data_IF_699815312485
#
_entry.id   IF_699815312485
#
_cell.length_a   1.000
_cell.length_b   1.000
_cell.length_c   1.000
_cell.angle_alpha   90.00
_cell.angle_beta   90.00
_cell.angle_gamma   90.00
#
_symmetry.space_group_name_H-M   'P 1'
#
loop_
_entity.id
_entity.type
_entity.pdbx_description
1 polymer ?
#
# COMPACT_ATOMS: atom_id res chain seq x y z
N UNK A 1 32.20 -1.51 5.60
CA UNK A 1 31.17 -1.25 4.58
C UNK A 1 29.99 -1.74 6.04
N UNK A 2 29.50 -0.56 6.53
CA UNK A 2 28.64 -0.86 7.60
C UNK A 2 27.20 -0.48 7.11
N UNK A 3 26.82 -1.51 6.88
CA UNK A 3 25.27 -2.04 6.56
C UNK A 3 24.73 -1.03 7.93
N UNK A 4 23.83 -0.33 8.01
CA UNK A 4 23.57 0.47 8.87
C UNK A 4 21.99 -0.36 9.69
N UNK A 5 22.30 -0.74 10.68
CA UNK A 5 21.23 -1.77 11.14
C UNK A 5 19.67 -0.52 11.68
N UNK A 6 20.25 0.23 11.40
CA UNK A 6 18.54 1.26 11.20
C UNK A 6 17.82 1.05 9.99
N UNK A 7 18.76 0.17 9.20
CA UNK A 7 17.83 -0.02 7.85
C UNK A 7 17.09 -1.08 8.08
N UNK A 8 17.54 -2.14 8.53
CA UNK A 8 16.85 -3.32 8.26
C UNK A 8 15.85 -3.54 9.22
N UNK A 9 15.37 -2.70 10.05
CA UNK A 9 14.45 -2.98 10.82
C UNK A 9 12.95 -1.86 9.90
N UNK A 10 13.77 -1.19 9.15
CA UNK A 10 12.77 -0.28 8.81
C UNK A 10 12.65 -1.16 7.34
N UNK A 11 12.98 -1.90 6.58
CA UNK A 11 12.48 -2.70 5.73
C UNK A 11 12.10 -3.78 6.09
N UNK A 12 12.40 -4.61 6.82
CA UNK A 12 11.22 -5.38 7.58
C UNK A 12 9.73 -4.72 7.60
N UNK A 13 9.81 -3.41 8.86
CA UNK A 13 8.27 -2.76 8.52
C UNK A 13 7.43 -2.45 7.78
N UNK A 14 8.38 -1.83 6.79
CA UNK A 14 7.79 -1.46 5.47
C UNK A 14 7.11 -3.09 4.46
N UNK A 15 8.01 -4.19 4.67
CA UNK A 15 7.61 -5.59 3.77
C UNK A 15 6.41 -6.05 4.65
N UNK A 16 6.60 -6.13 5.77
CA UNK A 16 5.38 -6.62 6.79
C UNK A 16 4.43 -5.80 6.57
N UNK A 17 4.23 -4.38 6.42
CA UNK A 17 2.71 -3.39 6.11
C UNK A 17 2.28 -3.94 4.66
N UNK A 18 3.68 -3.70 3.73
CA UNK A 18 2.80 -4.15 2.55
C UNK A 18 2.22 -5.00 2.27
N UNK A 19 2.83 -6.26 2.89
CA UNK A 19 1.83 -7.74 3.17
C UNK A 19 0.96 -7.79 3.23
N UNK A 20 0.90 -7.62 4.26
CA UNK A 20 -0.69 -7.06 5.00
C UNK A 20 -1.34 -6.00 4.34
N UNK A 21 -1.24 -5.18 3.70
CA UNK A 21 -1.95 -4.54 3.02
C UNK A 21 -2.69 -4.86 1.88
N UNK A 22 -1.39 -5.38 0.94
CA UNK A 22 -1.93 -6.28 -0.32
C UNK A 22 -2.78 -7.38 0.46
N UNK A 23 -2.35 -8.36 0.83
CA UNK A 23 -3.02 -9.36 1.27
C UNK A 23 -4.82 -8.68 1.63
N UNK A 24 -5.29 -7.81 2.47
CA UNK A 24 -6.31 -7.41 3.17
C UNK A 24 -6.98 -7.09 1.51
N UNK A 25 -6.41 -6.49 0.53
CA UNK A 25 -6.97 -6.30 -0.86
C UNK A 25 -7.40 -7.30 -1.21
N UNK A 26 -6.31 -8.12 -1.54
CA UNK A 26 -6.91 -9.43 -2.10
C UNK A 26 -8.05 -9.94 -1.45
N UNK A 27 -7.99 -10.34 -0.35
CA UNK A 27 -9.13 -10.75 0.29
C UNK A 27 -10.39 -10.35 0.22
N UNK A 28 -10.54 -8.72 0.25
CA UNK A 28 -11.57 -8.13 -0.13
C UNK A 28 -12.08 -8.24 -1.12
N UNK A 29 -11.32 -8.45 -2.12
CA UNK A 29 -11.97 -8.81 -3.50
C UNK A 29 -12.31 -10.13 -3.92
N UNK A 30 -12.27 -10.93 -2.68
CA UNK A 30 -12.55 -12.35 -3.05
C UNK A 30 -13.65 -12.54 -1.82
N UNK A 31 -13.66 -11.49 -0.85
CA UNK A 31 -15.09 -11.59 -0.37
C UNK A 31 -16.13 -10.67 -0.37
N UNK A 32 -15.84 -9.39 -0.98
CA UNK A 32 -17.16 -8.73 -1.26
C UNK A 32 -17.10 -8.38 -2.90
N UNK A 33 -18.01 -8.94 -3.85
CA UNK A 33 -18.03 -8.89 -5.10
C UNK A 33 -18.98 -7.42 -5.74
N UNK A 34 -18.92 -6.70 -4.71
CA UNK A 34 -19.05 -5.39 -4.65
C UNK A 34 -17.72 -4.40 -4.86
N UNK A 35 -17.29 -4.69 -4.01
CA UNK A 35 -15.57 -4.04 -4.09
C UNK A 35 -14.94 -4.45 -5.99
N UNK A 36 -15.02 -2.68 -6.32
CA UNK A 36 -14.77 -2.80 -7.65
C UNK A 36 -13.03 -1.73 -7.48
N UNK A 37 -12.58 -1.97 -8.42
CA UNK A 37 -11.01 -1.44 -9.01
C UNK A 37 -11.30 0.43 -8.50
N UNK A 38 -12.31 1.05 -8.76
CA UNK A 38 -12.59 2.61 -8.40
C UNK A 38 -12.81 2.67 -7.41
N UNK A 39 -12.94 2.08 -5.99
CA UNK A 39 -13.06 2.31 -4.88
C UNK A 39 -11.46 1.84 -4.61
N UNK A 40 -10.81 0.82 -4.87
CA UNK A 40 -9.69 1.07 -4.89
C UNK A 40 -8.33 2.18 -4.59
N UNK A 41 -9.28 2.43 -6.44
CA UNK A 41 -8.35 3.95 -6.73
C UNK A 41 -8.80 5.27 -5.62
N UNK A 42 -9.92 5.11 -5.22
CA UNK A 42 -10.74 6.49 -4.19
C UNK A 42 -9.70 6.22 -2.58
N UNK A 43 -9.34 5.06 -2.82
CA UNK A 43 -9.00 4.93 -1.16
C UNK A 43 -7.43 4.89 -0.92
N UNK A 44 -6.76 5.26 -2.26
CA UNK A 44 -5.31 5.44 -2.44
C UNK A 44 -5.30 6.92 -3.04
N UNK A 45 -6.38 7.31 -3.44
CA UNK A 45 -6.41 8.95 -3.67
C UNK A 45 -6.42 9.77 -2.16
N UNK A 46 -7.25 9.08 -1.28
CA UNK A 46 -7.39 9.26 0.16
C UNK A 46 -6.24 9.35 1.00
N UNK A 47 -5.19 8.25 0.39
CA UNK A 47 -3.85 8.14 1.19
C UNK A 47 -3.14 9.13 0.81
N UNK A 48 -3.07 9.44 -0.50
CA UNK A 48 -1.91 10.93 -1.03
C UNK A 48 -2.60 12.04 -0.15
N UNK A 49 -3.72 12.41 0.06
CA UNK A 49 -3.77 13.70 0.21
C UNK A 49 -3.63 13.84 1.62
N UNK A 50 -3.96 12.10 2.51
CA UNK A 50 -3.41 11.98 4.16
C UNK A 50 -1.64 12.49 4.13
N UNK A 51 -1.19 11.76 3.40
CA UNK A 51 -0.01 11.96 3.27
C UNK A 51 0.84 13.21 2.67
N UNK A 52 0.57 13.96 2.27
CA UNK A 52 0.69 15.50 1.76
C UNK A 52 0.19 16.27 2.63
N UNK A 53 -0.78 16.18 3.82
CA UNK A 53 -0.64 16.77 4.90
C UNK A 53 0.24 17.12 5.25
N UNK A 54 1.50 16.21 5.20
CA UNK A 54 2.57 16.67 5.80
C UNK A 54 2.41 16.82 7.53
N UNK A 55 1.80 15.28 8.22
CA UNK A 55 1.64 15.68 9.51
C UNK A 55 2.94 15.30 10.60
N UNK A 56 4.10 16.99 10.68
CA UNK A 56 4.76 16.66 11.83
C UNK A 56 4.81 16.00 12.77
N UNK A 57 5.55 15.19 13.48
CA UNK A 57 5.22 14.33 14.72
C UNK A 57 5.10 12.55 14.53
N UNK A 58 5.00 12.19 13.25
CA UNK A 58 3.68 11.25 13.19
C UNK A 58 5.42 9.79 13.60
N UNK A 59 6.79 10.46 13.29
CA UNK A 59 7.59 9.56 13.43
C UNK A 59 7.98 8.27 12.56
N UNK A 60 9.23 7.57 12.41
CA UNK A 60 9.62 6.86 11.40
C UNK A 60 8.57 5.72 10.92
N UNK A 61 7.83 4.60 12.44
CA UNK A 61 6.88 3.62 12.21
C UNK A 61 5.85 4.21 11.18
N UNK A 62 5.23 5.33 11.49
CA UNK A 62 4.04 5.96 10.89
C UNK A 62 4.42 6.32 9.36
N UNK A 63 5.36 6.97 8.97
CA UNK A 63 5.94 7.36 7.86
C UNK A 63 5.94 5.82 7.32
N UNK A 64 6.73 5.36 7.46
CA UNK A 64 6.81 3.51 6.99
C UNK A 64 5.74 2.96 6.85
N UNK A 65 4.53 2.95 7.32
CA UNK A 65 2.96 2.63 6.87
C UNK A 65 2.12 2.96 6.52
N UNK A 66 2.43 4.59 6.26
CA UNK A 66 1.69 5.48 4.78
C UNK A 66 2.57 4.79 3.52
N UNK A 67 3.74 5.04 3.71
CA UNK A 67 4.72 4.75 2.09
C UNK A 67 4.48 3.21 2.33
N UNK A 68 4.44 2.15 3.01
CA UNK A 68 4.28 0.74 2.33
C UNK A 68 2.25 0.30 1.93
N UNK A 69 1.64 1.45 2.40
CA UNK A 69 0.13 1.01 2.45
C UNK A 69 0.10 1.61 0.61
N UNK A 70 0.88 3.18 0.98
CA UNK A 70 0.60 2.93 -0.68
C UNK A 70 1.00 2.39 -1.95
N UNK A 71 1.88 2.10 -1.53
CA UNK A 71 3.09 1.25 -2.74
C UNK A 71 2.39 -0.40 -2.73
N UNK A 72 1.80 -0.84 -1.24
CA UNK A 72 0.71 -2.13 -1.64
C UNK A 72 -0.72 -2.04 -2.51
N UNK A 73 -0.85 -0.48 -2.26
CA UNK A 73 -2.41 0.11 -3.38
C UNK A 73 -1.87 0.06 -4.31
N UNK A 74 -0.85 0.64 -4.74
CA UNK A 74 -0.43 0.81 -6.16
C UNK A 74 -0.05 -0.38 -6.99
N UNK A 75 0.76 -0.90 -6.53
CA UNK A 75 1.02 -2.48 -6.97
C UNK A 75 -0.40 -3.46 -7.18
N UNK A 76 -0.89 -3.58 -6.57
CA UNK A 76 -2.37 -4.40 -6.69
C UNK A 76 -3.06 -3.50 -7.97
N UNK A 77 -3.38 -2.01 -7.80
CA UNK A 77 -3.88 -1.82 -8.93
C UNK A 77 -3.38 -1.77 -10.09
N UNK A 78 -1.92 -1.62 -10.34
CA UNK A 78 -1.39 -1.95 -11.32
C UNK A 78 -1.97 -3.43 -12.19
N UNK A 79 -1.24 -4.83 -11.14
CA UNK A 79 -1.54 -5.85 -11.72
C UNK A 79 -3.38 -5.99 -11.69
N UNK A 80 -4.54 -5.45 -10.99
CA UNK A 80 -5.59 -5.38 -11.94
C UNK A 80 -5.97 -5.01 -13.17
N UNK A 81 -5.06 -3.99 -13.48
CA UNK A 81 -5.58 -3.07 -14.57
C UNK A 81 -4.32 -4.27 -15.99
N UNK A 82 -3.61 -4.72 -15.66
CA UNK A 82 -2.85 -5.65 -16.51
C UNK A 82 -4.27 -6.77 -16.67
N UNK A 83 -4.71 -7.38 -15.71
CA UNK A 83 -5.45 -8.56 -15.49
C UNK A 83 -6.79 -8.17 -16.50
N UNK A 84 -7.73 -7.13 -16.62
CA UNK A 84 -8.65 -6.41 -17.48
C UNK A 84 -7.99 -6.64 -18.63
N UNK A 85 -6.89 -5.90 -18.87
CA UNK A 85 -6.72 -5.26 -20.41
C UNK A 85 -5.81 -6.76 -21.03
N UNK A 86 -5.49 -7.85 -20.10
CA UNK A 86 -5.42 -9.13 -21.05
C UNK A 86 -6.50 -9.81 -21.58
N UNK A 87 -7.71 -9.72 -20.82
CA UNK A 87 -8.77 -10.37 -21.01
C UNK A 87 -10.14 -9.65 -22.21
N UNK A 88 -9.77 -8.51 -22.50
CA UNK A 88 -10.17 -8.08 -23.95
C UNK A 88 -9.61 -8.31 -24.90
#
# INVERSE_FOLDING_TARGET
MLIDSSSDWEIQCFEDIFDAVYATIQKRREVDTSFVIEDLERQLEDLYLLDGHDWLGRGRVADLDMEASIAAMQQYLYEWRQAKNQGE
#
